data_IF_335964709723
#
_entry.id   IF_335964709723
#
_cell.length_a   1.000
_cell.length_b   1.000
_cell.length_c   1.000
_cell.angle_alpha   90.00
_cell.angle_beta   90.00
_cell.angle_gamma   90.00
#
_symmetry.space_group_name_H-M   'P 1'
#
loop_
_entity.id
_entity.type
_entity.pdbx_description
1 polymer ?
#
# COMPACT_ATOMS: atom_id res chain seq x y z
N UNK A 1 -13.32 -24.50 22.02
CA UNK A 1 -13.80 -23.73 20.80
C UNK A 1 -13.27 -22.30 20.72
N UNK A 2 -12.53 -22.25 19.88
CA UNK A 2 -11.82 -20.97 20.01
C UNK A 2 -12.12 -20.15 17.73
N UNK A 3 -13.13 -19.51 17.93
CA UNK A 3 -13.15 -19.26 16.45
C UNK A 3 -11.81 -18.23 16.21
N UNK A 4 -11.13 -18.22 15.05
CA UNK A 4 -10.08 -17.53 14.28
C UNK A 4 -10.88 -16.81 13.85
N UNK A 5 -10.76 -15.93 14.25
CA UNK A 5 -11.33 -14.84 12.88
C UNK A 5 -10.15 -13.47 11.95
N UNK A 6 -9.37 -14.52 11.47
CA UNK A 6 -8.90 -14.37 10.53
C UNK A 6 -9.70 -14.58 9.07
N UNK A 7 -9.48 -13.96 7.85
CA UNK A 7 -9.85 -14.40 7.02
C UNK A 7 -9.00 -15.36 6.23
N UNK A 8 -9.44 -16.28 5.78
CA UNK A 8 -8.32 -17.72 5.40
C UNK A 8 -7.10 -17.36 4.95
N UNK A 9 -6.77 -15.96 3.91
CA UNK A 9 -6.03 -15.54 3.18
C UNK A 9 -4.92 -14.58 3.58
N UNK A 10 -5.10 -14.20 4.97
CA UNK A 10 -4.37 -12.93 5.50
C UNK A 10 -2.97 -13.85 5.56
N UNK A 11 -2.11 -12.92 5.27
CA UNK A 11 -0.55 -13.12 5.81
C UNK A 11 -0.49 -13.11 6.98
N UNK A 12 0.45 -14.61 7.06
CA UNK A 12 0.63 -14.42 9.11
C UNK A 12 1.72 -13.54 9.47
N UNK A 13 1.82 -12.95 10.99
CA UNK A 13 2.47 -11.80 11.51
C UNK A 13 3.79 -12.10 11.01
N UNK A 14 4.45 -12.55 10.96
CA UNK A 14 5.61 -13.00 10.50
C UNK A 14 6.30 -12.67 9.41
N UNK A 15 5.19 -12.59 8.34
CA UNK A 15 5.04 -12.41 7.15
C UNK A 15 5.35 -11.12 6.68
N UNK A 16 4.54 -9.84 7.91
CA UNK A 16 3.81 -8.72 7.63
C UNK A 16 5.00 -7.80 8.55
N UNK A 17 5.71 -8.65 9.36
CA UNK A 17 6.79 -7.81 10.05
C UNK A 17 7.90 -8.21 8.99
N UNK A 18 8.52 -9.29 8.31
CA UNK A 18 9.40 -9.24 7.18
C UNK A 18 9.32 -8.38 6.04
N UNK A 19 7.51 -7.80 5.72
CA UNK A 19 7.95 -7.21 4.50
C UNK A 19 7.68 -5.48 5.46
N UNK A 20 7.60 -5.31 6.40
CA UNK A 20 7.73 -3.80 7.26
C UNK A 20 9.17 -3.71 7.55
N UNK A 21 9.78 -5.00 8.02
CA UNK A 21 11.41 -4.62 7.51
C UNK A 21 12.03 -4.44 6.30
N UNK A 22 11.28 -4.62 5.38
CA UNK A 22 11.60 -4.44 3.77
C UNK A 22 11.17 -3.26 3.53
N UNK A 23 9.99 -2.65 3.27
CA UNK A 23 9.42 -1.63 3.58
C UNK A 23 10.20 -0.29 4.00
N UNK A 24 11.15 -0.59 4.89
CA UNK A 24 11.83 0.21 5.64
C UNK A 24 13.42 1.15 4.74
N UNK A 25 13.61 -0.27 4.17
CA UNK A 25 14.99 -0.04 3.53
C UNK A 25 14.47 0.81 1.67
N UNK A 26 15.95 0.52 1.42
CA UNK A 26 15.56 2.07 -0.18
C UNK A 26 14.74 0.80 -1.18
N UNK A 27 14.66 -0.60 -0.92
CA UNK A 27 14.45 -1.60 -1.97
C UNK A 27 12.78 -1.73 -1.88
N UNK A 28 11.73 -1.07 -0.89
CA UNK A 28 10.75 -1.25 -0.80
C UNK A 28 10.24 -2.94 -0.51
N UNK A 29 9.07 -3.05 -0.39
CA UNK A 29 8.42 -4.30 -0.25
C UNK A 29 9.13 -5.35 -1.48
N UNK A 30 8.27 -6.89 -1.07
CA UNK A 30 7.71 -7.61 -2.68
C UNK A 30 6.74 -7.05 -3.39
N UNK A 31 6.33 -7.38 -4.23
CA UNK A 31 5.46 -7.07 -4.81
C UNK A 31 4.33 -7.56 -4.65
N UNK A 32 3.24 -7.04 -3.87
CA UNK A 32 1.92 -7.78 -3.01
C UNK A 32 0.59 -7.21 -3.98
N UNK A 33 -0.32 -7.96 -3.92
CA UNK A 33 -1.67 -8.45 -4.11
C UNK A 33 -2.44 -7.02 -4.21
N UNK A 34 -3.70 -6.66 -4.09
CA UNK A 34 -3.92 -5.62 -3.70
C UNK A 34 -4.78 -6.15 -2.31
N UNK A 35 -4.91 -7.28 -1.98
CA UNK A 35 -5.28 -7.24 -0.02
C UNK A 35 -4.02 -7.36 0.68
N UNK A 36 -2.83 -7.92 0.08
CA UNK A 36 -1.93 -7.70 0.76
C UNK A 36 -1.08 -6.72 1.20
N UNK A 37 -1.28 -6.14 0.27
CA UNK A 37 -1.13 -4.34 0.36
C UNK A 37 -1.95 -3.52 1.45
N UNK A 38 -3.23 -3.59 1.15
CA UNK A 38 -3.92 -3.38 2.21
C UNK A 38 -3.62 -3.99 3.66
N UNK A 39 -3.47 -5.15 4.38
CA UNK A 39 -3.46 -5.62 5.31
C UNK A 39 -2.14 -5.31 5.78
N UNK A 40 -0.98 -5.21 4.99
CA UNK A 40 0.38 -4.49 5.28
C UNK A 40 0.13 -2.85 5.65
N UNK A 41 -0.25 -2.27 4.84
CA UNK A 41 -0.61 -0.70 5.30
C UNK A 41 -1.85 -0.31 6.82
N UNK A 42 -2.60 -1.65 6.75
CA UNK A 42 -3.54 -1.63 8.70
C UNK A 42 -2.02 -1.64 9.73
N UNK A 43 -1.52 -2.65 8.90
CA UNK A 43 -0.24 -3.11 9.95
C UNK A 43 0.28 -2.19 10.57
N UNK A 44 1.05 -1.54 9.26
CA UNK A 44 2.01 -0.06 9.43
C UNK A 44 1.09 0.91 10.41
N UNK A 45 0.10 1.06 10.28
CA UNK A 45 -0.90 2.17 10.62
C UNK A 45 -0.80 1.44 12.01
N UNK A 46 -0.93 0.20 12.41
CA UNK A 46 -1.19 0.30 14.40
C UNK A 46 0.49 0.11 14.75
N UNK A 47 1.00 0.32 13.61
CA UNK A 47 2.41 0.93 14.27
C UNK A 47 3.57 1.86 14.74
N UNK A 48 2.44 2.66 14.24
CA UNK A 48 2.80 4.18 13.99
C UNK A 48 3.12 4.77 12.66
N UNK A 49 3.24 3.76 11.28
CA UNK A 49 3.99 4.09 10.33
C UNK A 49 2.98 4.20 9.02
N UNK A 50 3.25 5.35 8.21
CA UNK A 50 2.57 5.56 6.93
C UNK A 50 3.07 4.90 5.98
N UNK A 51 2.24 4.89 4.68
CA UNK A 51 2.90 4.88 2.99
C UNK A 51 3.25 6.32 2.41
N UNK A 52 4.84 5.81 2.80
CA UNK A 52 5.32 7.19 2.45
C UNK A 52 5.82 6.84 0.85
N UNK A 53 5.67 5.89 -0.08
CA UNK A 53 5.58 5.73 -1.60
C UNK A 53 5.04 4.14 -2.12
N UNK A 54 4.33 4.34 -2.74
CA UNK A 54 4.16 3.50 -3.44
C UNK A 54 4.17 2.89 -5.15
N UNK A 55 4.42 2.08 -5.54
CA UNK A 55 4.37 1.98 -6.81
C UNK A 55 3.26 0.94 -7.22
N UNK A 56 2.62 0.77 -8.35
CA UNK A 56 1.73 0.15 -8.74
C UNK A 56 1.84 -0.81 -10.29
N UNK A 57 1.70 -1.35 -10.66
CA UNK A 57 2.82 -2.30 -11.92
C UNK A 57 0.96 -3.17 -12.29
N UNK A 58 0.42 -3.04 -13.65
CA UNK A 58 -0.51 -3.88 -14.05
C UNK A 58 0.14 -5.35 -14.23
N UNK A 59 -0.77 -5.94 -14.04
CA UNK A 59 -0.78 -7.93 -13.86
C UNK A 59 -0.67 -8.26 -15.71
N UNK A 60 -1.52 -7.46 -16.34
CA UNK A 60 -1.64 -7.91 -17.87
C UNK A 60 -1.37 -6.20 -18.90
N UNK A 61 -0.79 -6.19 -20.29
CA UNK A 61 -0.62 -5.36 -21.07
C UNK A 61 -1.66 -4.76 -21.70
N UNK A 62 -2.40 -4.51 -21.33
CA UNK A 62 -3.88 -3.50 -21.23
C UNK A 62 -3.40 -2.23 -21.63
N UNK A 63 -3.75 -1.85 -22.75
CA UNK A 63 -3.58 -0.51 -23.20
C UNK A 63 -3.79 0.13 -21.83
N UNK A 64 -2.81 0.98 -21.42
CA UNK A 64 -2.56 1.95 -19.83
C UNK A 64 -4.39 2.94 -20.02
N UNK A 65 -4.80 3.16 -18.81
CA UNK A 65 -5.64 4.02 -18.93
C UNK A 65 -4.97 5.13 -19.15
N UNK A 66 -5.78 5.87 -19.81
CA UNK A 66 -4.55 7.34 -20.37
C UNK A 66 -4.63 8.54 -19.02
N UNK A 67 -5.14 8.35 -17.27
CA UNK A 67 -4.62 9.00 -16.24
C UNK A 67 -4.91 7.66 -15.41
N UNK A 68 -3.29 7.62 -14.80
CA UNK A 68 -2.97 6.45 -13.81
C UNK A 68 -2.43 7.03 -12.51
N UNK A 69 -3.32 8.17 -12.11
CA UNK A 69 -2.67 9.15 -10.87
C UNK A 69 -2.88 7.81 -9.44
N UNK A 70 -3.82 6.57 -9.35
CA UNK A 70 -3.43 5.60 -8.56
C UNK A 70 -2.18 4.44 -8.95
N UNK A 71 -1.15 5.11 -9.71
CA UNK A 71 -0.22 4.18 -9.59
C UNK A 71 1.19 4.52 -8.51
N UNK A 72 0.81 5.63 -8.27
CA UNK A 72 2.17 5.83 -7.46
C UNK A 72 1.52 6.58 -6.28
N UNK A 73 2.20 6.91 -5.83
CA UNK A 73 2.10 7.53 -4.22
C UNK A 73 3.41 7.84 -3.78
N UNK A 74 3.50 9.62 -3.75
CA UNK A 74 4.71 10.42 -3.51
C UNK A 74 5.31 11.40 -5.00
N UNK A 75 4.32 11.29 -5.36
CA UNK A 75 3.66 12.08 -6.64
C UNK A 75 2.83 12.81 -6.82
N UNK A 76 2.29 13.17 -6.02
CA UNK A 76 0.70 14.09 -5.42
C UNK A 76 0.79 15.66 -5.36
N UNK A 77 -0.60 15.76 -5.18
CA UNK A 77 -0.69 17.32 -5.35
C UNK A 77 0.28 17.46 -3.79
N UNK A 78 0.56 19.33 -3.42
CA UNK A 78 1.20 19.50 -2.69
C UNK A 78 0.31 19.62 -1.34
N UNK A 79 0.95 18.76 -0.38
CA UNK A 79 0.22 18.70 1.17
C UNK A 79 -0.17 17.21 1.12
N UNK A 80 -0.51 16.34 0.13
CA UNK A 80 -0.96 15.24 -0.11
C UNK A 80 0.07 14.32 0.46
N UNK A 81 1.42 14.35 -0.16
CA UNK A 81 2.91 13.58 -0.12
C UNK A 81 2.76 13.37 1.35
N UNK A 82 4.08 12.12 1.76
CA UNK A 82 4.03 12.27 2.74
C UNK A 82 5.33 13.03 3.67
N UNK A 83 6.16 13.46 2.61
CA UNK A 83 7.10 14.93 3.24
C UNK A 83 6.23 15.87 3.29
N UNK A 84 5.23 15.90 3.05
CA UNK A 84 4.52 17.33 3.32
C UNK A 84 4.26 17.61 5.13
N UNK A 85 3.39 16.22 5.12
CA UNK A 85 2.63 16.06 6.29
C UNK A 85 3.20 15.17 7.55
N UNK A 86 4.09 14.04 7.47
CA UNK A 86 4.49 12.79 7.93
C UNK A 86 3.60 12.17 8.77
N UNK A 87 1.86 11.76 8.53
CA UNK A 87 1.04 12.10 9.14
C UNK A 87 0.62 10.19 8.56
N UNK A 88 0.88 9.19 9.55
CA UNK A 88 0.35 8.19 8.90
C UNK A 88 -1.12 8.03 8.73
N UNK A 89 -2.10 8.61 9.43
CA UNK A 89 -3.83 8.38 8.89
C UNK A 89 -3.67 9.03 7.51
N UNK A 90 -3.35 9.71 7.54
CA UNK A 90 -3.27 10.67 6.25
C UNK A 90 -2.60 9.80 5.26
N UNK A 91 -1.55 9.75 5.20
CA UNK A 91 -0.93 8.53 4.08
C UNK A 91 -1.58 7.02 3.82
N UNK A 92 -2.50 6.51 4.90
CA UNK A 92 -2.95 5.29 5.02
C UNK A 92 -4.63 5.96 4.12
N UNK A 93 -5.24 6.46 4.43
CA UNK A 93 -6.18 7.15 3.56
C UNK A 93 -5.82 7.60 2.50
N UNK A 94 -5.41 8.17 1.56
CA UNK A 94 -4.61 8.88 0.44
C UNK A 94 -4.45 7.45 -0.05
N UNK A 95 -3.58 6.39 0.12
CA UNK A 95 -3.39 4.79 -0.17
C UNK A 95 -4.60 4.23 0.04
N UNK A 96 -5.58 3.95 0.16
CA UNK A 96 -6.85 3.49 0.18
C UNK A 96 -7.52 3.89 -0.73
N UNK A 97 -7.20 5.47 -1.14
CA UNK A 97 -8.20 6.34 -2.16
C UNK A 97 -7.19 5.85 -3.25
N UNK A 98 -6.35 5.67 -3.54
CA UNK A 98 -5.79 4.82 -4.72
C UNK A 98 -5.98 3.89 -5.17
N UNK A 99 -5.80 2.59 -4.46
CA UNK A 99 -6.60 1.61 -4.46
C UNK A 99 -8.29 1.71 -4.95
N UNK A 100 -9.01 2.67 -4.15
CA UNK A 100 -10.06 2.73 -4.52
C UNK A 100 -10.11 3.01 -6.47
N UNK A 101 -9.40 3.76 -6.55
CA UNK A 101 -9.42 4.46 -7.67
C UNK A 101 -9.06 3.38 -8.91
N UNK A 102 -8.17 2.55 -8.46
CA UNK A 102 -7.27 1.49 -9.37
C UNK A 102 -8.45 0.66 -9.80
N UNK A 103 -9.35 -0.33 -8.60
CA UNK A 103 -10.39 -0.87 -8.72
C UNK A 103 -11.74 -0.35 -9.65
N UNK A 104 -12.24 1.11 -9.48
CA UNK A 104 -12.94 1.32 -10.10
C UNK A 104 -12.85 1.41 -11.54
N UNK A 105 -11.31 1.80 -11.91
CA UNK A 105 -11.17 1.71 -13.43
C UNK A 105 -11.03 0.25 -13.65
N UNK A 106 -10.98 -0.56 -13.04
CA UNK A 106 -11.22 -1.81 -13.70
C UNK A 106 -9.85 -2.62 -13.71
N UNK A 107 -8.80 -2.07 -12.61
CA UNK A 107 -7.43 -2.37 -13.25
C UNK A 107 -6.84 -3.75 -12.12
N UNK A 108 -6.24 -4.57 -12.49
CA UNK A 108 -5.55 -5.52 -11.92
C UNK A 108 -3.81 -5.15 -12.03
N UNK A 109 -3.75 -4.90 -10.65
CA UNK A 109 -2.11 -4.44 -10.29
C UNK A 109 -1.75 -5.35 -9.00
N UNK A 110 -0.35 -5.02 -8.67
CA UNK A 110 0.69 -5.31 -7.78
C UNK A 110 0.97 -4.02 -7.12
N UNK A 111 1.20 -4.05 -6.19
CA UNK A 111 1.90 -2.94 -5.34
C UNK A 111 3.09 -2.91 -4.42
N UNK A 112 4.05 -2.41 -4.99
CA UNK A 112 5.35 -1.66 -3.85
C UNK A 112 4.97 -0.85 -2.48
N UNK A 113 5.40 -1.46 -1.68
CA UNK A 113 5.48 -0.05 -0.74
C UNK A 113 6.57 0.12 -0.09
N UNK A 114 6.65 1.54 0.07
CA UNK A 114 7.90 1.99 1.04
C UNK A 114 6.87 2.70 2.72
N UNK A 115 7.83 2.21 3.31
CA UNK A 115 7.17 2.58 4.60
C UNK A 115 8.15 3.80 5.75
N UNK A 116 7.44 4.75 6.37
CA UNK A 116 8.18 5.52 7.06
C UNK A 116 7.26 5.52 8.87
N UNK A 117 8.10 5.89 9.51
CA UNK A 117 7.80 6.18 10.79
C UNK A 117 7.47 7.95 10.94
N UNK A 118 6.41 8.31 11.92
CA UNK A 118 6.02 9.56 11.79
C UNK A 118 7.41 10.78 12.20
#
# INVERSE_FOLDING_TARGET
>A
MTMTLLAPDDPPRATLDAWVRAATTGAGTPWLSTAEAETLARHALMLGRGVRLMEASALTLHEPPRDTDWEILGADAPGENWEDHRDPRRAFALFERKLRWARVAGARLQYKLWLAAA
#
